data_IF_234241866089
#
_entry.id   IF_234241866089
#
_cell.length_a   1.000
_cell.length_b   1.000
_cell.length_c   1.000
_cell.angle_alpha   90.00
_cell.angle_beta   90.00
_cell.angle_gamma   90.00
#
_symmetry.space_group_name_H-M   'P 1'
#
loop_
_entity.id
_entity.type
_entity.pdbx_description
1 polymer ?
#
# COMPACT_ATOMS: atom_id res chain seq x y z
N UNK A 1 -9.97 -0.22 10.02
CA UNK A 1 -9.03 -0.83 9.78
C UNK A 1 -7.61 -0.43 10.71
N UNK A 2 -7.30 0.71 11.43
CA UNK A 2 -7.05 0.60 12.95
C UNK A 2 -6.98 -0.29 13.81
N UNK A 3 -8.43 -0.53 14.20
CA UNK A 3 -8.47 -1.43 14.87
C UNK A 3 -7.68 -3.09 14.14
N UNK A 4 -7.89 -3.33 13.08
CA UNK A 4 -7.42 -4.60 12.29
C UNK A 4 -6.04 -4.66 12.76
N UNK A 5 -5.34 -3.65 12.41
CA UNK A 5 -4.12 -3.08 12.45
C UNK A 5 -3.56 -3.40 13.64
N UNK A 6 -4.41 -2.45 14.96
CA UNK A 6 -3.58 -2.93 16.15
C UNK A 6 -4.41 -4.57 16.64
N UNK A 7 -5.19 -5.25 16.34
CA UNK A 7 -5.34 -6.36 16.64
C UNK A 7 -4.70 -7.57 16.10
N UNK A 8 -4.10 -7.25 14.92
CA UNK A 8 -2.82 -8.13 14.54
C UNK A 8 -1.52 -8.09 15.02
N UNK A 9 -1.07 -6.52 15.39
CA UNK A 9 0.12 -6.32 15.77
C UNK A 9 0.07 -6.43 17.32
N UNK A 10 -0.88 -6.07 18.45
CA UNK A 10 -0.82 -5.87 19.55
C UNK A 10 -1.36 -6.98 20.55
N UNK A 11 -2.37 -8.11 19.98
CA UNK A 11 -2.60 -9.44 20.50
C UNK A 11 -2.22 -10.48 19.91
N UNK A 12 -1.86 -10.60 19.06
CA UNK A 12 -1.04 -11.68 18.24
C UNK A 12 0.32 -11.93 18.62
N UNK A 13 0.98 -10.94 18.32
CA UNK A 13 2.56 -11.39 18.81
C UNK A 13 3.32 -10.69 19.98
N UNK A 14 3.57 -11.51 20.51
CA UNK A 14 5.10 -10.81 21.65
C UNK A 14 5.94 -10.31 20.73
N UNK A 15 6.92 -8.91 20.90
CA UNK A 15 7.82 -8.34 20.16
C UNK A 15 9.29 -8.37 21.54
N UNK A 16 10.05 -9.19 21.22
CA UNK A 16 11.34 -8.78 21.64
C UNK A 16 12.05 -7.32 21.92
N UNK A 17 11.82 -6.83 20.64
CA UNK A 17 12.54 -5.38 20.42
C UNK A 17 11.55 -4.45 19.54
N UNK A 18 12.11 -3.38 19.32
CA UNK A 18 11.19 -2.35 18.50
C UNK A 18 10.99 -2.82 17.23
N UNK A 19 12.68 -3.37 16.42
CA UNK A 19 12.98 -3.32 15.21
C UNK A 19 11.92 -4.68 14.33
N UNK A 20 11.38 -5.73 15.64
CA UNK A 20 10.39 -6.60 14.94
C UNK A 20 9.04 -6.23 14.72
N UNK A 21 8.87 -4.95 15.86
CA UNK A 21 7.46 -4.38 15.32
C UNK A 21 7.32 -3.71 14.20
N UNK A 22 8.52 -2.54 14.07
CA UNK A 22 8.73 -1.71 12.77
C UNK A 22 8.43 -2.91 11.22
N UNK A 23 9.00 -3.73 11.85
CA UNK A 23 9.26 -4.69 10.27
C UNK A 23 8.28 -4.72 9.86
N UNK A 24 7.19 -5.62 10.91
CA UNK A 24 5.75 -6.72 10.73
C UNK A 24 4.69 -5.72 10.78
N UNK A 25 5.00 -4.47 10.92
CA UNK A 25 4.14 -3.24 10.32
C UNK A 25 4.34 -2.89 8.94
N UNK A 26 5.56 -2.62 8.65
CA UNK A 26 5.88 -2.58 7.40
C UNK A 26 5.27 -3.22 6.12
N UNK A 27 5.60 -4.96 6.44
CA UNK A 27 4.70 -6.07 5.82
C UNK A 27 3.47 -5.74 6.05
N UNK A 28 2.50 -5.05 6.95
CA UNK A 28 1.19 -5.44 7.04
C UNK A 28 0.77 -4.33 6.48
N UNK A 29 1.40 -2.88 6.49
CA UNK A 29 1.00 -1.78 5.33
C UNK A 29 1.05 -1.94 4.15
N UNK A 30 2.25 -2.73 3.38
CA UNK A 30 2.29 -3.15 2.27
C UNK A 30 1.72 -4.49 1.37
N UNK A 31 1.49 -4.91 2.11
CA UNK A 31 0.49 -5.95 2.00
C UNK A 31 -0.96 -5.37 1.89
N UNK A 32 -1.72 -4.50 2.90
CA UNK A 32 -2.48 -3.73 2.81
C UNK A 32 -2.35 -2.61 1.43
N UNK A 33 -1.72 -1.57 1.80
CA UNK A 33 -1.76 -0.80 0.70
C UNK A 33 -1.27 -0.94 -1.06
N UNK A 34 -0.76 -2.61 -1.18
CA UNK A 34 -0.70 -2.77 -2.36
C UNK A 34 -1.07 -4.26 -2.83
N UNK A 35 -1.29 -4.81 -2.01
CA UNK A 35 -2.00 -6.00 -2.07
C UNK A 35 -3.87 -6.44 -2.03
N UNK A 36 -3.85 -5.49 -0.99
CA UNK A 36 -5.74 -6.18 -1.23
C UNK A 36 -6.49 -5.25 -1.76
N UNK A 37 -7.39 -5.46 -2.89
CA UNK A 37 -8.45 -4.45 -3.28
C UNK A 37 -9.26 -4.48 -2.65
N UNK A 38 -10.29 -3.57 -2.77
CA UNK A 38 -11.10 -2.85 -1.93
C UNK A 38 -12.67 -2.46 -2.93
N UNK A 39 -13.87 -3.54 -2.18
CA UNK A 39 -14.92 -3.08 -2.71
C UNK A 39 -15.57 -1.64 -2.96
N UNK A 40 -15.05 -0.80 -1.39
CA UNK A 40 -15.52 0.23 -1.25
C UNK A 40 -14.68 1.54 -1.62
N UNK A 41 -13.33 0.80 -2.52
CA UNK A 41 -12.49 1.53 -3.60
C UNK A 41 -12.66 1.14 -5.30
N UNK A 42 -14.01 0.99 -5.18
CA UNK A 42 -14.45 0.01 -6.56
C UNK A 42 -13.29 -0.84 -7.09
N UNK A 43 -12.81 -1.53 -6.64
CA UNK A 43 -11.80 -2.86 -6.51
C UNK A 43 -10.29 -2.13 -6.63
N UNK A 44 -10.38 -1.01 -6.23
CA UNK A 44 -8.50 -0.31 -6.25
C UNK A 44 -8.42 -0.90 -5.39
N UNK A 45 -6.74 -0.89 -5.00
CA UNK A 45 -6.07 -0.93 -4.22
C UNK A 45 -6.03 0.49 -3.21
N UNK A 46 -5.82 0.52 -2.18
CA UNK A 46 -5.49 1.95 -1.63
C UNK A 46 -4.32 2.78 -2.08
N UNK A 47 -3.43 2.03 -2.51
CA UNK A 47 -2.27 2.96 -3.37
C UNK A 47 -2.77 3.94 -4.92
N UNK A 48 -3.36 2.39 -5.09
CA UNK A 48 -3.93 2.95 -6.35
C UNK A 48 -5.11 4.24 -6.59
N UNK A 49 -5.81 4.10 -5.43
CA UNK A 49 -6.83 5.17 -4.77
C UNK A 49 -6.38 6.35 -5.04
N UNK A 50 -5.23 6.29 -3.68
CA UNK A 50 -4.13 7.73 -3.75
C UNK A 50 -3.83 8.25 -4.95
N UNK A 51 -3.16 7.58 -5.85
CA UNK A 51 -2.51 8.07 -6.68
C UNK A 51 -3.63 8.41 -7.83
N UNK A 52 -4.80 8.13 -7.70
CA UNK A 52 -5.98 8.43 -8.64
C UNK A 52 -6.59 9.85 -7.87
N UNK A 53 -6.49 10.14 -6.83
CA UNK A 53 -6.92 11.18 -6.05
C UNK A 53 -5.93 12.61 -6.31
N UNK A 54 -4.31 12.08 -6.12
CA UNK A 54 -3.89 12.84 -6.38
C UNK A 54 -3.27 13.30 -7.63
N UNK A 55 -4.06 12.78 -9.00
CA UNK A 55 -4.19 12.58 -9.94
C UNK A 55 -4.87 14.06 -10.68
N UNK A 56 -5.99 13.50 -10.24
CA UNK A 56 -7.42 14.38 -10.09
C UNK A 56 -7.48 15.71 -9.11
N UNK A 57 -7.01 15.93 -7.68
CA UNK A 57 -6.95 17.28 -6.69
C UNK A 57 -5.93 16.87 -5.71
N UNK A 58 -4.46 17.24 -6.68
CA UNK A 58 -2.84 17.31 -6.15
C UNK A 58 -3.16 18.08 -4.40
N UNK A 59 -3.82 18.92 -4.51
CA UNK A 59 -3.80 19.83 -3.59
C UNK A 59 -4.22 19.32 -2.18
N UNK A 60 -5.01 18.30 -2.13
CA UNK A 60 -5.48 17.42 -0.82
C UNK A 60 -4.31 16.73 -0.17
N UNK A 61 -3.07 16.88 -0.68
CA UNK A 61 -2.12 15.68 -0.14
C UNK A 61 -0.50 16.92 -0.66
N UNK A 62 -0.20 16.44 0.89
CA UNK A 62 1.00 17.11 0.63
C UNK A 62 2.35 16.50 0.18
N UNK A 63 2.47 15.29 -0.27
CA UNK A 63 3.10 14.82 -0.45
C UNK A 63 2.71 13.81 -2.13
N UNK A 64 3.58 13.86 -2.94
CA UNK A 64 3.41 12.84 -4.06
C UNK A 64 3.51 11.55 -3.89
N UNK A 65 2.70 11.16 -4.01
CA UNK A 65 2.65 9.39 -4.05
C UNK A 65 3.20 8.33 -5.11
N UNK A 66 3.38 9.11 -5.84
CA UNK A 66 3.96 8.64 -7.35
C UNK A 66 5.29 7.85 -6.98
N UNK A 67 6.78 8.22 -5.94
CA UNK A 67 7.88 7.64 -6.14
C UNK A 67 7.41 7.05 -4.35
N UNK A 68 6.40 6.68 -3.84
CA UNK A 68 6.18 5.76 -2.58
C UNK A 68 6.05 4.18 -3.10
N UNK A 69 6.15 3.70 -4.30
CA UNK A 69 6.20 2.51 -5.16
C UNK A 69 7.07 1.68 -3.96
N UNK A 70 7.19 0.68 -3.00
CA UNK A 70 8.05 -0.13 -2.57
C UNK A 70 8.28 -0.87 -4.13
N UNK A 71 9.38 -0.96 -4.65
CA UNK A 71 10.29 -1.47 -5.66
C UNK A 71 9.61 -3.05 -5.74
N UNK A 72 9.63 -3.15 -6.70
CA UNK A 72 9.23 -5.00 -6.86
C UNK A 72 9.73 -5.69 -5.86
N UNK A 73 8.44 -6.25 -5.09
CA UNK A 73 8.91 -7.27 -3.87
C UNK A 73 8.49 -8.62 -4.43
N UNK A 74 9.81 -9.49 -5.16
CA UNK A 74 9.93 -10.58 -6.62
C UNK A 74 9.26 -11.81 -5.50
N UNK A 75 8.02 -11.83 -5.22
CA UNK A 75 6.94 -13.52 -5.03
C UNK A 75 5.86 -12.81 -5.60
N UNK A 76 5.60 -11.90 -6.51
CA UNK A 76 3.99 -12.46 -7.33
C UNK A 76 3.94 -12.52 -8.66
N UNK A 77 4.28 -13.29 -9.37
CA UNK A 77 3.95 -13.28 -11.11
C UNK A 77 3.13 -12.03 -11.62
N UNK A 78 4.97 -11.42 -12.65
CA UNK A 78 4.11 -10.44 -13.86
C UNK A 78 3.37 -11.07 -14.80
N UNK A 79 2.22 -11.15 -14.47
CA UNK A 79 1.66 -11.02 -15.28
C UNK A 79 0.22 -10.52 -16.13
N UNK A 80 0.00 -9.97 -15.28
CA UNK A 80 -1.40 -8.80 -15.69
C UNK A 80 -0.73 -7.14 -15.55
N UNK A 81 0.16 -6.69 -15.80
CA UNK A 81 0.70 -5.22 -15.46
C UNK A 81 0.93 -4.92 -17.03
N UNK A 82 0.46 -5.27 -18.40
CA UNK A 82 0.81 -4.44 -19.35
C UNK A 82 0.04 -3.45 -19.69
N UNK A 83 -0.23 -2.69 -19.21
CA UNK A 83 -1.41 -1.57 -19.46
C UNK A 83 -0.40 -0.66 -18.54
N UNK A 84 0.54 0.63 -18.95
CA UNK A 84 0.30 1.73 -19.21
C UNK A 84 1.77 2.65 -19.55
N UNK A 85 2.22 2.50 -20.77
CA UNK A 85 3.13 3.64 -21.20
C UNK A 85 2.60 4.77 -22.36
N UNK A 86 2.05 5.88 -21.19
CA UNK A 86 1.54 6.67 -22.87
C UNK A 86 1.76 8.28 -21.89
N UNK A 87 1.97 8.58 -20.95
CA UNK A 87 2.01 9.78 -19.98
C UNK A 87 3.43 10.42 -19.56
N UNK A 88 4.50 10.15 -20.26
CA UNK A 88 5.99 11.09 -19.54
C UNK A 88 5.68 11.69 -21.50
N UNK A 89 5.05 13.35 -21.34
CA UNK A 89 5.93 13.74 -22.11
C UNK A 89 6.26 15.39 -21.14
#
# INVERSE_FOLDING_TARGET
MNRTIKEATVKRFHYDNHDQLRTRLADFLAAYNFGRRLKTLSGLTPYEYICKIWTSEPDRLTRNPIHQMPGLNSYVSFRDMAIIPSLLA
#
